data_IF_702918307053
#
_entry.id   IF_702918307053
#
_cell.length_a   1.000
_cell.length_b   1.000
_cell.length_c   1.000
_cell.angle_alpha   90.00
_cell.angle_beta   90.00
_cell.angle_gamma   90.00
#
_symmetry.space_group_name_H-M   'P 1'
#
loop_
_entity.id
_entity.type
_entity.pdbx_description
1 polymer ?
#
# COMPACT_ATOMS: atom_id res chain seq x y z
N UNK A 1 3.28 -5.14 23.36
CA UNK A 1 1.76 -4.36 23.01
C UNK A 1 1.41 -4.91 21.50
N UNK A 2 0.04 -5.96 21.82
CA UNK A 2 -0.54 -6.20 20.13
C UNK A 2 -0.80 -5.03 19.45
N UNK A 3 0.07 -4.56 18.35
CA UNK A 3 -0.35 -3.66 17.60
C UNK A 3 -1.26 -3.74 16.40
N UNK A 4 -2.37 -3.47 16.93
CA UNK A 4 -3.87 -4.06 16.31
C UNK A 4 -3.96 -2.66 15.05
N UNK A 5 -2.89 -2.49 14.28
CA UNK A 5 -3.21 -1.49 13.30
C UNK A 5 -3.71 -1.86 11.94
N UNK A 6 -3.94 -3.23 11.83
CA UNK A 6 -4.89 -3.87 10.34
C UNK A 6 -5.25 -4.90 10.48
N UNK A 7 -6.73 -5.20 10.46
CA UNK A 7 -7.30 -6.42 9.78
C UNK A 7 -6.85 -7.34 8.88
N UNK A 8 -7.03 -8.47 8.69
CA UNK A 8 -6.64 -9.07 7.44
C UNK A 8 -8.10 -10.04 6.81
N UNK A 9 -8.14 -9.67 5.76
CA UNK A 9 -9.06 -9.99 4.97
C UNK A 9 -9.01 -10.67 3.26
N UNK A 10 -8.71 -11.81 3.52
CA UNK A 10 -7.89 -12.65 2.75
C UNK A 10 -6.32 -12.13 2.33
N UNK A 11 -6.11 -11.86 1.17
CA UNK A 11 -4.65 -11.24 0.68
C UNK A 11 -4.86 -9.76 1.16
N UNK A 12 -5.95 -9.11 1.53
CA UNK A 12 -5.85 -7.33 1.52
C UNK A 12 -5.68 -7.26 3.43
N UNK A 13 -5.59 -5.99 3.75
CA UNK A 13 -4.77 -5.45 4.94
C UNK A 13 -5.65 -4.13 4.71
N UNK A 14 -6.81 -4.12 6.00
CA UNK A 14 -7.57 -2.90 6.05
C UNK A 14 -7.05 -2.43 7.37
N UNK A 15 -6.83 -1.06 7.29
CA UNK A 15 -6.46 -0.36 8.46
C UNK A 15 -7.98 0.10 8.95
N UNK A 16 -7.54 -0.05 10.56
CA UNK A 16 -8.61 -0.61 11.87
C UNK A 16 -8.05 0.79 13.22
N UNK A 17 -7.48 1.66 12.51
CA UNK A 17 -6.81 2.41 13.57
C UNK A 17 -6.49 3.49 12.77
N UNK A 18 -5.89 4.61 13.28
CA UNK A 18 -5.46 5.66 12.98
C UNK A 18 -3.75 5.50 12.67
N UNK A 19 -3.52 4.89 12.97
CA UNK A 19 -2.26 4.79 12.37
C UNK A 19 -1.89 3.91 11.49
N UNK A 20 -2.82 2.97 11.16
CA UNK A 20 -3.53 2.16 9.71
C UNK A 20 -3.82 2.95 8.78
N UNK A 21 -4.39 3.92 9.11
CA UNK A 21 -5.12 5.23 8.22
C UNK A 21 -4.08 5.56 7.57
N UNK A 22 -3.37 6.22 8.24
CA UNK A 22 -1.84 6.79 8.08
C UNK A 22 -1.08 6.28 7.46
N UNK A 23 -0.63 5.00 7.43
CA UNK A 23 0.23 4.33 6.33
C UNK A 23 -0.66 4.34 5.16
N UNK A 24 -1.98 3.96 4.99
CA UNK A 24 -2.97 3.75 3.78
C UNK A 24 -2.47 5.27 2.81
N UNK A 25 -2.81 6.55 3.60
CA UNK A 25 -2.65 7.72 3.10
C UNK A 25 -1.34 7.85 3.08
N UNK A 26 -0.18 7.75 3.46
CA UNK A 26 1.68 7.77 2.75
C UNK A 26 1.32 7.01 1.29
N UNK A 27 1.26 5.68 1.60
CA UNK A 27 0.97 4.83 0.69
C UNK A 27 -0.11 5.16 -0.72
N UNK A 28 -0.73 6.01 -0.83
CA UNK A 28 -1.66 6.63 -1.56
C UNK A 28 -1.23 7.71 -2.05
N UNK A 29 -0.87 8.53 -1.62
CA UNK A 29 -0.10 9.87 -1.58
C UNK A 29 0.94 9.75 -2.40
N UNK A 30 2.01 8.84 -2.49
CA UNK A 30 2.93 8.61 -2.52
C UNK A 30 2.83 8.10 -4.11
N UNK A 31 1.49 7.06 -4.27
CA UNK A 31 1.59 6.29 -5.34
C UNK A 31 1.15 7.71 -6.56
N UNK A 32 0.16 8.98 -6.26
CA UNK A 32 -0.21 9.89 -6.83
C UNK A 32 1.09 10.97 -6.91
N UNK A 33 2.03 10.94 -6.35
CA UNK A 33 3.38 11.65 -6.57
C UNK A 33 4.38 11.00 -7.96
N UNK A 34 4.34 9.58 -7.70
CA UNK A 34 5.23 8.83 -8.44
C UNK A 34 4.24 8.78 -9.73
N UNK A 35 2.95 8.60 -10.00
CA UNK A 35 2.62 8.68 -11.18
C UNK A 35 2.88 10.03 -11.74
N UNK A 36 2.35 10.98 -11.49
CA UNK A 36 2.95 12.58 -11.68
C UNK A 36 4.49 12.94 -12.15
N UNK A 37 5.40 12.31 -11.17
CA UNK A 37 6.65 11.95 -11.79
C UNK A 37 7.08 11.32 -12.87
N UNK A 38 6.56 9.93 -13.03
CA UNK A 38 6.47 9.08 -14.42
C UNK A 38 6.07 10.35 -15.28
N UNK A 39 4.73 10.19 -15.49
CA UNK A 39 4.22 11.01 -16.36
C UNK A 39 4.73 12.09 -17.00
N UNK A 40 5.47 12.80 -16.18
CA UNK A 40 6.12 13.95 -16.96
C UNK A 40 7.62 13.41 -17.59
N UNK A 41 8.09 12.63 -17.21
CA UNK A 41 8.77 11.98 -17.68
C UNK A 41 8.73 11.40 -18.80
N UNK A 42 7.37 10.19 -19.48
CA UNK A 42 7.14 9.56 -20.71
C UNK A 42 6.79 10.18 -21.55
N UNK A 43 6.82 9.06 -22.82
CA UNK A 43 6.94 9.73 -23.94
C UNK A 43 5.26 9.16 -24.25
N UNK A 44 4.59 8.63 -23.55
CA UNK A 44 3.48 7.71 -23.82
C UNK A 44 2.68 7.39 -23.18
N UNK A 45 1.47 7.16 -23.07
CA UNK A 45 0.05 6.92 -21.79
C UNK A 45 0.66 5.14 -21.59
N UNK A 46 0.99 4.41 -22.50
CA UNK A 46 1.64 2.87 -21.92
C UNK A 46 3.09 3.07 -21.26
N UNK A 47 4.01 3.48 -21.83
CA UNK A 47 5.02 4.22 -21.12
C UNK A 47 4.69 4.56 -19.44
N UNK A 48 3.91 5.60 -19.56
CA UNK A 48 3.21 6.12 -18.37
C UNK A 48 3.15 5.07 -17.47
N UNK A 49 1.87 3.88 -18.19
CA UNK A 49 0.68 3.07 -17.63
C UNK A 49 1.52 2.21 -16.89
N UNK A 50 2.96 1.43 -18.04
CA UNK A 50 3.25 0.25 -17.43
C UNK A 50 4.52 0.74 -16.10
N UNK A 51 5.26 1.57 -16.06
CA UNK A 51 6.02 1.75 -15.37
C UNK A 51 5.18 2.07 -13.63
N UNK A 52 4.08 2.85 -13.96
CA UNK A 52 3.57 3.29 -12.64
C UNK A 52 2.40 2.16 -12.18
N UNK A 53 2.52 0.93 -12.74
CA UNK A 53 1.49 -0.26 -12.14
C UNK A 53 2.89 -0.73 -11.95
N UNK A 54 3.98 -1.24 -12.27
CA UNK A 54 4.84 -1.91 -11.82
C UNK A 54 5.48 -0.92 -10.21
N UNK A 55 5.33 0.21 -10.21
CA UNK A 55 5.79 0.66 -8.64
C UNK A 55 4.79 0.53 -7.72
N UNK A 56 3.45 0.62 -8.28
CA UNK A 56 2.30 0.36 -7.47
C UNK A 56 1.96 -0.94 -6.79
N UNK A 57 2.72 -1.80 -7.78
CA UNK A 57 2.96 -3.01 -6.56
C UNK A 57 3.70 -3.33 -5.88
N UNK A 58 5.04 -2.18 -5.97
CA UNK A 58 6.02 -2.74 -5.45
C UNK A 58 5.78 -1.66 -3.66
N UNK A 59 4.73 -0.70 -4.21
CA UNK A 59 4.32 0.01 -3.24
C UNK A 59 2.79 -1.25 -1.80
N UNK A 60 2.25 -1.99 -2.98
CA UNK A 60 1.56 -2.93 -2.35
C UNK A 60 2.36 -3.40 -2.15
N UNK A 61 3.15 -4.28 -2.57
CA UNK A 61 3.71 -5.14 -1.61
C UNK A 61 4.15 -4.91 -0.27
N UNK A 62 4.92 -3.60 0.02
CA UNK A 62 5.55 -3.10 0.72
C UNK A 62 4.50 -2.41 2.39
N UNK A 63 3.50 -2.08 1.78
CA UNK A 63 1.97 -2.27 2.49
C UNK A 63 1.59 -3.28 2.65
N UNK A 64 1.15 -4.47 2.41
CA UNK A 64 1.20 -5.74 2.78
C UNK A 64 2.33 -6.96 3.55
N UNK A 65 2.83 -5.90 3.47
CA UNK A 65 4.09 -6.44 4.78
C UNK A 65 4.25 -5.75 5.90
N UNK A 66 3.88 -4.41 5.99
CA UNK A 66 3.24 -3.55 7.29
C UNK A 66 2.30 -4.09 7.55
N UNK A 67 1.17 -4.46 7.02
CA UNK A 67 -0.16 -5.04 7.60
C UNK A 67 0.35 -6.38 8.14
N UNK A 68 1.04 -7.66 7.49
CA UNK A 68 1.37 -8.36 7.62
C UNK A 68 1.83 -8.45 9.27
N UNK A 69 3.15 -7.41 9.83
CA UNK A 69 3.44 -7.39 10.93
C UNK A 69 2.65 -6.81 12.40
N UNK A 70 1.70 -5.92 11.74
CA UNK A 70 0.92 -5.31 12.25
C UNK A 70 -0.78 -5.47 12.38
N UNK A 71 -0.83 -6.90 11.88
CA UNK A 71 -1.96 -7.23 11.39
C UNK A 71 -2.38 -8.08 13.23
N UNK A 72 -3.44 -7.78 13.50
CA UNK A 72 -4.28 -8.76 14.75
C UNK A 72 -4.83 -9.90 14.41
N UNK A 73 -3.41 -11.00 14.99
CA UNK A 73 -3.42 -12.16 14.91
C UNK A 73 -4.74 -12.61 15.59
N UNK A 74 -5.62 -13.39 15.12
CA UNK A 74 -6.62 -13.73 16.01
C UNK A 74 -6.07 -14.92 16.30
N UNK A 75 -5.84 -15.65 17.77
CA UNK A 75 -5.51 -16.97 17.93
C UNK A 75 -6.19 -17.76 17.52
N UNK A 76 -6.39 -18.77 16.25
CA UNK A 76 -6.77 -20.06 15.88
C UNK A 76 -6.95 -20.67 17.41
N UNK A 77 -8.01 -20.85 18.08
CA UNK A 77 -8.30 -21.92 18.97
C UNK A 77 -8.23 -23.38 18.42
#
# INVERSE_FOLDING_TARGET
>A
MKLNWFTRKGIFYLPVTLPGWLILAIAAAYAVYIFIDIDGRSHSVSDTMINFVFNLLLIGLIYTVIGYFTEVKKNSE
#
